data_IF_576596695399
#
_entry.id   IF_576596695399
#
_cell.length_a   1.000
_cell.length_b   1.000
_cell.length_c   1.000
_cell.angle_alpha   90.00
_cell.angle_beta   90.00
_cell.angle_gamma   90.00
#
_symmetry.space_group_name_H-M   'P 1'
#
loop_
_entity.id
_entity.type
_entity.pdbx_description
1 polymer ?
#
# COMPACT_ATOMS: atom_id res chain seq x y z
N UNK A 1 -46.48 13.20 30.60
CA UNK A 1 -46.57 14.17 29.87
C UNK A 1 -46.01 14.45 29.24
N UNK A 2 -45.52 13.46 28.05
CA UNK A 2 -45.95 14.43 26.64
C UNK A 2 -44.91 15.43 26.09
N UNK A 3 -44.73 15.17 25.14
CA UNK A 3 -44.67 14.19 24.03
C UNK A 3 -43.56 14.45 23.24
N UNK A 4 -42.65 13.55 21.97
CA UNK A 4 -43.17 12.90 20.55
C UNK A 4 -43.26 14.55 19.86
N UNK A 5 -42.61 14.79 18.45
CA UNK A 5 -42.06 14.16 17.43
C UNK A 5 -41.51 15.20 16.64
N UNK A 6 -40.31 14.67 15.67
CA UNK A 6 -40.45 14.25 14.24
C UNK A 6 -39.42 14.54 13.62
N UNK A 7 -38.67 13.54 13.14
CA UNK A 7 -38.56 12.21 11.82
C UNK A 7 -37.50 13.42 10.79
N UNK A 8 -37.25 12.71 10.60
CA UNK A 8 -36.37 12.97 8.90
C UNK A 8 -35.57 11.42 8.66
N UNK A 9 -35.84 10.68 7.91
CA UNK A 9 -35.81 9.32 7.62
C UNK A 9 -34.60 9.67 6.45
N UNK A 10 -33.65 9.33 6.87
CA UNK A 10 -32.43 8.66 5.01
C UNK A 10 -32.29 7.34 5.32
N UNK A 11 -33.19 6.60 5.07
CA UNK A 11 -32.77 5.67 4.50
C UNK A 11 -32.51 5.32 3.29
N UNK A 12 -31.22 4.52 2.88
CA UNK A 12 -30.97 3.39 1.97
C UNK A 12 -32.30 3.65 0.68
N UNK A 13 -31.95 4.50 -0.49
CA UNK A 13 -31.96 3.69 -1.37
C UNK A 13 -30.86 2.83 -2.13
N UNK A 14 -30.97 1.70 -1.77
CA UNK A 14 -29.89 0.55 -3.08
C UNK A 14 -30.67 0.02 -3.72
N UNK A 15 -31.30 0.36 -4.98
CA UNK A 15 -31.01 -0.16 -5.95
C UNK A 15 -31.26 0.33 -7.63
N UNK A 16 -30.02 0.59 -8.41
CA UNK A 16 -29.71 0.87 -9.61
C UNK A 16 -28.74 -0.08 -10.53
N UNK A 17 -29.62 -0.69 -11.05
CA UNK A 17 -28.36 -1.99 -12.04
C UNK A 17 -28.71 -1.49 -13.81
N UNK A 18 -27.46 -1.27 -14.37
CA UNK A 18 -27.83 -1.69 -15.64
C UNK A 18 -26.97 -0.23 -16.66
N UNK A 19 -25.89 0.09 -17.35
CA UNK A 19 -26.29 0.87 -18.60
C UNK A 19 -24.29 0.93 -18.20
N UNK A 20 -23.32 1.31 -18.87
CA UNK A 20 -22.98 0.29 -20.28
C UNK A 20 -22.76 1.42 -20.94
N UNK A 21 -20.96 2.07 -21.11
CA UNK A 21 -20.76 3.05 -21.23
C UNK A 21 -19.41 3.03 -21.02
N UNK A 22 -18.40 2.52 -22.49
CA UNK A 22 -17.29 2.50 -22.75
C UNK A 22 -16.62 3.65 -22.67
N UNK A 23 -15.15 4.04 -21.89
CA UNK A 23 -14.38 4.76 -21.81
C UNK A 23 -13.13 4.52 -21.45
N UNK A 24 -12.06 3.44 -21.19
CA UNK A 24 -11.01 3.28 -21.34
C UNK A 24 -10.07 4.60 -21.50
N UNK A 25 -9.12 5.80 -21.15
CA UNK A 25 -8.74 6.93 -21.65
C UNK A 25 -7.24 5.88 -21.17
N UNK A 26 -6.16 5.81 -22.13
CA UNK A 26 -5.41 5.85 -22.63
C UNK A 26 -4.66 4.19 -22.55
N UNK A 27 -4.35 4.10 -23.41
CA UNK A 27 -3.92 2.72 -24.66
C UNK A 27 -2.81 2.49 -23.83
N UNK A 28 -2.73 1.35 -23.21
CA UNK A 28 -1.65 0.35 -23.07
C UNK A 28 -2.07 -0.92 -23.62
N UNK A 29 -1.73 -1.34 -24.59
CA UNK A 29 -1.69 -3.09 -25.41
C UNK A 29 -0.70 -3.72 -25.22
N UNK A 30 -0.58 -4.39 -23.93
CA UNK A 30 0.11 -5.22 -23.91
C UNK A 30 0.55 -6.42 -25.00
N UNK A 31 1.83 -6.66 -25.59
CA UNK A 31 1.58 -8.00 -26.80
C UNK A 31 1.46 -9.32 -25.82
N UNK A 32 0.71 -9.87 -25.72
CA UNK A 32 0.60 -11.26 -25.38
C UNK A 32 1.17 -12.29 -26.34
N UNK A 33 2.38 -12.67 -26.09
CA UNK A 33 2.79 -13.94 -27.49
C UNK A 33 2.27 -15.44 -26.23
N UNK A 34 1.11 -15.57 -26.91
CA UNK A 34 1.02 -17.26 -26.85
C UNK A 34 0.73 -17.93 -27.86
N UNK A 35 1.56 -19.20 -27.20
CA UNK A 35 2.04 -20.19 -28.29
C UNK A 35 2.83 -21.72 -27.31
N UNK A 36 1.58 -22.17 -26.71
CA UNK A 36 2.15 -23.29 -25.60
C UNK A 36 2.38 -24.14 -26.75
N UNK A 37 2.75 -25.33 -25.93
CA UNK A 37 2.75 -26.47 -27.17
C UNK A 37 4.87 -27.80 -26.38
N UNK A 38 4.08 -27.88 -24.96
CA UNK A 38 4.75 -29.30 -24.57
C UNK A 38 6.10 -29.98 -24.80
N UNK A 39 6.53 -30.66 -24.11
CA UNK A 39 7.01 -31.85 -23.76
C UNK A 39 8.62 -31.65 -23.18
N UNK A 40 8.86 -32.43 -22.34
CA UNK A 40 9.05 -33.64 -21.49
C UNK A 40 10.99 -33.85 -21.38
N UNK A 41 11.67 -33.77 -20.66
CA UNK A 41 12.53 -34.44 -20.56
C UNK A 41 14.19 -34.31 -20.24
N UNK A 42 14.70 -34.96 -19.49
CA UNK A 42 15.83 -35.53 -19.03
C UNK A 42 17.85 -34.77 -19.27
N UNK A 43 17.76 -34.65 -17.99
CA UNK A 43 19.51 -35.19 -17.96
C UNK A 43 20.50 -35.03 -17.97
N UNK A 44 21.33 -34.81 -17.35
CA UNK A 44 22.67 -34.31 -18.20
C UNK A 44 23.40 -33.18 -18.00
N UNK A 45 24.86 -32.74 -17.54
CA UNK A 45 25.54 -33.46 -17.21
C UNK A 45 26.65 -32.81 -17.55
N UNK A 46 27.92 -32.61 -16.46
CA UNK A 46 29.31 -32.21 -16.97
C UNK A 46 29.23 -30.54 -17.99
N UNK A 47 30.45 -29.47 -17.84
CA UNK A 47 31.59 -29.67 -16.74
C UNK A 47 32.46 -28.92 -17.58
N UNK A 48 33.52 -28.06 -16.81
CA UNK A 48 34.54 -27.08 -17.12
C UNK A 48 34.37 -25.70 -17.79
N UNK A 49 35.11 -25.09 -17.70
CA UNK A 49 36.35 -24.13 -17.44
C UNK A 49 36.52 -23.11 -17.46
N UNK A 50 37.18 -22.53 -16.88
CA UNK A 50 38.22 -22.01 -16.66
C UNK A 50 38.56 -20.87 -18.01
N UNK A 51 39.23 -19.50 -17.88
CA UNK A 51 39.56 -18.91 -18.80
C UNK A 51 38.50 -17.59 -19.22
N UNK A 52 39.32 -16.65 -19.00
CA UNK A 52 40.85 -15.65 -18.65
C UNK A 52 40.41 -14.45 -19.15
N UNK A 53 41.65 -13.84 -18.04
CA UNK A 53 41.59 -12.39 -18.32
C UNK A 53 41.83 -11.52 -19.52
N UNK A 54 41.34 -10.37 -19.28
CA UNK A 54 41.16 -9.63 -20.53
C UNK A 54 40.92 -8.10 -20.11
N UNK A 55 41.79 -7.47 -19.61
CA UNK A 55 41.99 -6.27 -19.66
C UNK A 55 42.04 -5.38 -20.67
N UNK A 56 40.81 -4.81 -21.46
CA UNK A 56 40.47 -4.30 -22.29
C UNK A 56 39.93 -2.70 -21.55
N UNK A 57 41.38 -1.79 -21.47
CA UNK A 57 42.02 -1.04 -21.59
C UNK A 57 41.39 -0.59 -23.14
N UNK A 58 39.84 0.01 -22.55
CA UNK A 58 39.60 1.06 -23.81
C UNK A 58 40.02 2.60 -23.36
N UNK A 59 41.22 3.00 -23.25
CA UNK A 59 41.90 4.01 -23.04
C UNK A 59 42.02 4.08 -24.63
N UNK A 60 41.09 4.55 -25.63
CA UNK A 60 41.25 5.09 -26.96
C UNK A 60 39.61 5.92 -27.53
N UNK A 61 39.79 7.14 -27.55
CA UNK A 61 38.65 7.71 -27.79
C UNK A 61 38.08 8.63 -27.18
N UNK A 62 38.87 10.18 -26.91
CA UNK A 62 38.78 10.97 -26.83
C UNK A 62 40.31 11.70 -27.62
N UNK A 63 40.52 11.75 -28.31
CA UNK A 63 41.86 12.61 -28.60
C UNK A 63 41.79 13.15 -30.41
N UNK A 64 39.83 13.31 -30.60
CA UNK A 64 39.96 13.82 -32.05
C UNK A 64 39.18 15.29 -32.25
N UNK A 65 39.36 15.96 -31.53
CA UNK A 65 38.69 17.31 -31.28
C UNK A 65 39.78 18.44 -30.71
N UNK A 66 40.39 19.22 -30.93
CA UNK A 66 40.02 20.28 -31.86
C UNK A 66 41.38 20.83 -32.07
N UNK A 67 42.32 21.01 -33.27
CA UNK A 67 43.01 22.47 -33.89
C UNK A 67 41.76 22.55 -34.53
N UNK A 68 40.48 23.13 -33.90
CA UNK A 68 39.17 23.70 -34.59
C UNK A 68 40.27 25.25 -34.82
N UNK A 69 39.98 25.39 -35.90
CA UNK A 69 40.59 27.09 -36.48
C UNK A 69 39.80 27.70 -35.66
N UNK A 70 40.01 28.43 -34.75
CA UNK A 70 38.67 29.37 -33.78
C UNK A 70 39.25 30.69 -34.47
N UNK A 71 38.18 30.87 -35.35
CA UNK A 71 37.56 32.75 -35.97
C UNK A 71 36.85 33.08 -35.08
N UNK A 72 37.05 34.44 -34.68
CA UNK A 72 36.04 35.01 -34.26
C UNK A 72 35.44 36.34 -34.66
N UNK A 73 34.75 36.61 -35.10
CA UNK A 73 33.92 37.63 -35.77
C UNK A 73 35.08 39.17 -36.17
N UNK A 74 35.51 39.32 -34.96
CA UNK A 74 36.87 40.33 -34.92
C UNK A 74 37.68 39.79 -35.88
N UNK A 75 38.20 38.66 -35.96
CA UNK A 75 39.62 37.98 -36.36
C UNK A 75 39.21 38.25 -37.66
N UNK A 76 38.23 37.83 -38.58
CA UNK A 76 37.47 37.93 -39.61
C UNK A 76 37.44 39.26 -40.04
N UNK A 77 36.71 40.22 -39.07
CA UNK A 77 36.91 41.81 -39.70
C UNK A 77 38.27 42.83 -40.11
N UNK A 78 39.67 42.01 -38.81
CA UNK A 78 40.95 41.95 -39.44
C UNK A 78 41.76 41.60 -40.40
N UNK A 79 41.28 40.49 -40.86
CA UNK A 79 42.14 39.52 -42.02
C UNK A 79 42.78 40.67 -43.24
N UNK A 80 43.21 40.64 -43.26
CA UNK A 80 44.21 41.33 -44.48
C UNK A 80 44.48 40.05 -45.45
N UNK A 81 44.79 40.39 -46.66
CA UNK A 81 44.72 39.59 -47.96
C UNK A 81 45.22 40.31 -48.85
N UNK A 82 46.87 39.72 -49.10
CA UNK A 82 48.04 40.30 -50.05
C UNK A 82 47.22 40.10 -51.42
N UNK A 83 47.75 41.16 -52.03
CA UNK A 83 47.24 41.47 -53.64
C UNK A 83 48.22 41.12 -54.44
N UNK A 84 47.45 40.41 -55.97
CA UNK A 84 48.30 39.37 -56.28
C UNK A 84 47.49 39.81 -58.31
N UNK A 85 48.21 40.18 -58.87
CA UNK A 85 47.92 40.16 -60.64
C UNK A 85 46.69 39.91 -60.96
N UNK A 86 46.28 38.58 -60.26
CA UNK A 86 45.65 37.82 -60.81
C UNK A 86 44.57 37.32 -59.81
N UNK A 87 44.26 38.66 -58.51
CA UNK A 87 43.61 37.99 -57.54
C UNK A 87 42.21 38.75 -57.50
N UNK A 88 41.51 37.76 -57.05
CA UNK A 88 39.90 38.50 -56.39
C UNK A 88 39.81 39.95 -56.03
N UNK A 89 38.37 41.02 -56.71
CA UNK A 89 38.57 41.76 -56.83
C UNK A 89 38.09 42.45 -55.20
N UNK A 90 39.14 43.50 -54.88
CA UNK A 90 39.52 43.88 -53.29
C UNK A 90 38.34 44.39 -52.35
N UNK A 91 37.13 44.91 -52.81
CA UNK A 91 35.93 45.72 -52.37
C UNK A 91 34.90 44.48 -52.17
N UNK A 92 34.83 43.63 -53.50
CA UNK A 92 33.85 41.98 -52.98
C UNK A 92 34.50 40.96 -51.72
N UNK A 93 35.84 40.89 -51.57
CA UNK A 93 36.45 40.62 -50.51
C UNK A 93 35.92 41.06 -49.20
N UNK A 94 36.17 42.68 -49.44
CA UNK A 94 36.16 43.30 -48.14
C UNK A 94 34.59 43.05 -47.43
N UNK A 95 33.95 43.28 -48.39
CA UNK A 95 31.91 42.95 -48.17
C UNK A 95 31.65 41.84 -47.80
N UNK A 96 32.27 40.67 -48.77
CA UNK A 96 32.39 39.17 -48.45
C UNK A 96 33.10 39.23 -46.91
N UNK A 97 33.87 39.62 -46.17
CA UNK A 97 34.44 39.27 -44.77
C UNK A 97 33.76 40.22 -44.19
N UNK A 98 33.15 41.12 -43.99
CA UNK A 98 31.94 41.65 -43.27
C UNK A 98 30.89 40.74 -43.11
N UNK A 99 30.45 40.61 -43.99
CA UNK A 99 29.08 39.40 -44.10
C UNK A 99 29.19 38.06 -43.06
N UNK A 100 30.65 37.51 -43.37
CA UNK A 100 30.57 36.78 -42.74
C UNK A 100 30.87 36.48 -41.29
N UNK A 101 31.83 37.47 -40.70
CA UNK A 101 31.92 37.97 -39.55
C UNK A 101 30.44 38.73 -39.04
N UNK A 102 29.75 39.18 -39.41
CA UNK A 102 28.05 39.39 -39.16
C UNK A 102 27.29 38.12 -38.94
N UNK A 103 27.38 37.05 -39.70
CA UNK A 103 26.72 36.15 -39.82
C UNK A 103 27.51 35.00 -38.62
N UNK A 104 28.99 34.85 -38.56
CA UNK A 104 29.18 34.00 -37.60
C UNK A 104 29.58 35.01 -35.84
N UNK A 105 29.11 36.29 -36.10
CA UNK A 105 28.15 36.65 -34.35
C UNK A 105 26.64 36.58 -34.31
N UNK A 106 26.13 36.30 -35.26
CA UNK A 106 24.61 35.56 -34.52
C UNK A 106 25.06 34.44 -34.41
N UNK A 107 25.47 33.50 -35.22
CA UNK A 107 25.38 32.07 -35.01
C UNK A 107 26.28 31.78 -33.52
N UNK A 108 27.33 32.87 -33.33
CA UNK A 108 28.20 32.61 -31.51
C UNK A 108 27.01 32.96 -30.42
N UNK A 109 25.79 34.20 -30.97
CA UNK A 109 24.62 34.34 -29.98
C UNK A 109 23.92 33.57 -29.72
N UNK A 110 23.66 32.92 -30.71
CA UNK A 110 22.18 31.78 -30.77
C UNK A 110 22.94 30.68 -30.28
N UNK A 111 24.20 30.33 -30.55
CA UNK A 111 25.18 29.43 -29.91
C UNK A 111 24.94 29.56 -28.42
N UNK A 112 25.24 30.30 -27.75
CA UNK A 112 24.97 30.99 -26.50
C UNK A 112 23.69 30.77 -25.91
N UNK A 113 22.38 31.34 -26.61
CA UNK A 113 21.61 30.76 -25.99
C UNK A 113 21.07 29.57 -25.86
N UNK A 114 21.51 28.77 -26.95
CA UNK A 114 20.85 27.70 -27.02
C UNK A 114 21.55 26.66 -26.12
N UNK A 115 22.95 27.02 -25.80
CA UNK A 115 24.02 26.59 -24.38
C UNK A 115 23.36 26.54 -22.95
N UNK A 116 22.54 27.79 -23.07
CA UNK A 116 22.08 28.78 -21.78
C UNK A 116 20.95 27.80 -21.50
N UNK A 117 19.76 27.30 -22.48
CA UNK A 117 18.66 26.34 -22.87
C UNK A 117 18.93 24.93 -22.42
N UNK A 118 19.57 24.29 -23.09
CA UNK A 118 20.39 22.70 -22.66
C UNK A 118 20.63 22.83 -21.15
N UNK A 119 21.11 23.92 -20.63
CA UNK A 119 21.61 24.17 -19.20
C UNK A 119 21.00 24.13 -18.23
N UNK A 120 20.01 25.08 -18.75
CA UNK A 120 18.01 24.90 -17.46
C UNK A 120 17.40 23.91 -17.98
N UNK A 121 17.73 23.57 -19.08
CA UNK A 121 16.47 21.98 -18.84
C UNK A 121 17.25 21.56 -18.49
N UNK A 122 18.29 21.04 -18.49
CA UNK A 122 19.36 20.11 -17.63
C UNK A 122 19.04 19.87 -16.14
N UNK A 123 19.23 21.43 -15.45
CA UNK A 123 19.15 21.14 -14.79
C UNK A 123 17.33 20.89 -13.94
N UNK A 124 16.69 21.17 -14.34
CA UNK A 124 14.98 20.64 -14.51
C UNK A 124 14.81 19.68 -14.68
N UNK A 125 15.23 19.22 -15.74
CA UNK A 125 15.13 17.31 -15.82
C UNK A 125 16.04 16.72 -14.38
N UNK A 126 16.86 17.16 -13.84
CA UNK A 126 17.45 16.76 -12.66
C UNK A 126 16.57 16.81 -11.62
N UNK A 127 15.88 18.16 -11.52
CA UNK A 127 14.76 17.85 -10.27
C UNK A 127 14.14 17.40 -10.59
N UNK A 128 13.30 16.80 -11.37
CA UNK A 128 12.37 16.10 -12.39
C UNK A 128 12.69 14.70 -11.58
N UNK A 129 13.92 14.15 -11.95
CA UNK A 129 14.30 12.90 -11.64
C UNK A 129 14.49 12.78 -10.10
N UNK A 130 15.31 13.65 -9.25
CA UNK A 130 14.87 13.98 -8.09
C UNK A 130 13.46 13.32 -7.35
N UNK A 131 12.77 14.21 -7.41
CA UNK A 131 11.08 14.19 -7.47
C UNK A 131 10.63 12.86 -8.14
N UNK A 132 10.32 12.37 -9.02
CA UNK A 132 10.13 10.84 -9.58
C UNK A 132 10.94 10.29 -8.92
N UNK A 133 12.50 10.06 -7.97
CA UNK A 133 12.85 8.87 -7.05
C UNK A 133 12.56 9.17 -6.06
N UNK A 134 11.98 10.52 -4.74
CA UNK A 134 11.33 10.51 -3.73
C UNK A 134 10.07 10.27 -3.91
N UNK A 135 9.15 10.20 -4.70
CA UNK A 135 7.82 9.94 -5.38
C UNK A 135 7.68 8.57 -5.12
N UNK A 136 8.68 7.76 -6.04
CA UNK A 136 8.75 6.12 -6.16
C UNK A 136 8.77 5.85 -4.64
N UNK A 137 9.97 6.10 -3.93
CA UNK A 137 10.58 5.50 -2.60
C UNK A 137 8.98 6.25 -1.45
N UNK A 138 8.60 7.10 -1.55
CA UNK A 138 7.11 7.58 -0.65
C UNK A 138 5.96 6.31 -0.73
N UNK A 139 5.88 5.81 -2.34
CA UNK A 139 4.97 5.18 -3.00
C UNK A 139 5.14 3.46 -2.01
N UNK A 140 6.64 3.46 -2.20
CA UNK A 140 7.13 1.92 -1.28
C UNK A 140 6.79 1.77 -0.36
N UNK A 141 7.31 3.23 0.53
CA UNK A 141 7.39 3.50 2.17
C UNK A 141 5.38 3.36 2.34
N UNK A 142 4.65 4.13 1.76
CA UNK A 142 3.41 3.70 2.08
C UNK A 142 2.91 2.16 1.56
N UNK A 143 3.07 1.93 0.91
CA UNK A 143 2.61 0.57 0.61
C UNK A 143 3.02 -1.18 1.77
N UNK A 144 4.31 -0.77 2.12
CA UNK A 144 4.81 -1.37 3.36
C UNK A 144 4.06 -0.61 4.69
N UNK A 145 3.96 0.46 4.81
CA UNK A 145 3.08 0.88 5.99
C UNK A 145 1.99 0.11 5.52
N UNK A 146 0.68 0.43 4.67
CA UNK A 146 -0.19 -0.34 4.59
C UNK A 146 -0.02 -1.60 5.08
N UNK A 147 0.34 -2.90 4.79
CA UNK A 147 0.96 -4.40 4.96
C UNK A 147 1.38 -4.37 6.03
N UNK A 148 1.91 -3.33 6.93
CA UNK A 148 2.47 -3.45 8.66
C UNK A 148 1.12 -3.46 8.90
N UNK A 149 0.12 -2.15 8.79
CA UNK A 149 -0.77 -1.82 9.53
C UNK A 149 -2.30 -2.97 9.60
N UNK A 150 -1.61 -3.47 7.74
CA UNK A 150 -3.27 -4.58 7.97
C UNK A 150 -2.73 -5.86 8.53
N UNK A 151 -1.53 -6.40 8.57
CA UNK A 151 -0.82 -7.46 9.95
C UNK A 151 -0.75 -7.01 11.01
N UNK A 152 -0.81 -6.05 11.61
CA UNK A 152 -1.15 -5.52 12.64
C UNK A 152 -2.46 -5.93 13.13
N UNK A 153 -3.32 -4.59 12.77
CA UNK A 153 -4.77 -4.83 12.81
C UNK A 153 -5.24 -6.81 12.39
N UNK A 154 -4.84 -7.32 11.99
CA UNK A 154 -5.20 -8.98 11.53
C UNK A 154 -4.98 -9.55 13.19
N UNK A 155 -4.03 -9.31 13.95
CA UNK A 155 -2.77 -10.23 14.69
C UNK A 155 -3.75 -9.54 15.95
N UNK A 156 -3.83 -8.45 15.89
CA UNK A 156 -4.50 -7.40 17.42
C UNK A 156 -6.62 -8.23 17.37
N UNK A 157 -6.98 -8.18 15.83
CA UNK A 157 -8.25 -8.62 15.83
C UNK A 157 -8.06 -10.40 16.10
N UNK A 158 -7.51 -11.09 16.06
CA UNK A 158 -7.57 -12.48 16.55
C UNK A 158 -7.24 -12.55 17.98
N UNK A 159 -6.18 -11.89 19.19
CA UNK A 159 -6.46 -11.37 20.04
C UNK A 159 -7.22 -11.36 21.08
N UNK A 160 -7.91 -10.21 20.29
CA UNK A 160 -9.70 -9.43 20.81
C UNK A 160 -10.53 -10.90 20.83
N UNK A 161 -10.86 -11.77 19.80
CA UNK A 161 -11.53 -12.78 19.65
C UNK A 161 -11.09 -14.24 20.63
N UNK A 162 -10.12 -13.82 20.66
CA UNK A 162 -9.58 -15.00 21.32
C UNK A 162 -9.59 -14.84 22.93
N UNK A 163 -9.13 -13.57 23.82
CA UNK A 163 -9.59 -13.07 24.77
C UNK A 163 -11.23 -13.17 24.95
N UNK A 164 -12.10 -12.53 24.11
CA UNK A 164 -13.44 -12.54 23.99
C UNK A 164 -14.05 -13.96 24.32
N UNK A 165 -13.60 -14.74 22.96
CA UNK A 165 -14.00 -16.40 23.28
C UNK A 165 -13.73 -17.03 25.04
N UNK A 166 -12.55 -16.62 25.63
CA UNK A 166 -11.57 -17.01 26.98
C UNK A 166 -12.52 -16.69 27.72
N UNK A 167 -13.01 -15.19 28.20
CA UNK A 167 -13.98 -14.55 28.75
C UNK A 167 -15.78 -15.11 28.94
N UNK A 168 -15.80 -15.34 27.31
CA UNK A 168 -17.41 -15.98 27.35
C UNK A 168 -17.00 -17.32 28.31
N UNK A 169 -16.38 -18.18 27.67
CA UNK A 169 -16.35 -19.47 28.38
C UNK A 169 -16.48 -19.55 29.75
N UNK A 170 -15.69 -18.35 30.54
CA UNK A 170 -15.04 -18.14 32.26
C UNK A 170 -16.88 -18.05 32.79
N UNK A 171 -17.26 -16.82 31.87
CA UNK A 171 -18.71 -16.71 32.13
C UNK A 171 -19.65 -17.66 32.31
N UNK A 172 -19.96 -18.62 31.44
CA UNK A 172 -20.40 -19.68 30.96
C UNK A 172 -20.32 -20.83 32.17
N UNK A 173 -19.01 -21.31 32.43
CA UNK A 173 -18.73 -22.31 33.80
C UNK A 173 -19.45 -21.29 34.91
N UNK A 174 -18.84 -20.10 35.58
CA UNK A 174 -19.26 -19.74 36.52
C UNK A 174 -20.86 -19.67 36.78
N UNK A 175 -21.51 -19.22 35.33
CA UNK A 175 -22.82 -19.48 35.79
C UNK A 175 -23.60 -20.67 35.73
N UNK A 176 -23.11 -21.80 34.87
CA UNK A 176 -23.23 -23.40 35.32
C UNK A 176 -22.75 -23.72 37.00
N UNK A 177 -21.62 -23.27 37.23
CA UNK A 177 -21.39 -23.64 38.79
C UNK A 177 -22.41 -22.74 39.42
N UNK A 178 -22.81 -21.81 39.34
CA UNK A 178 -24.27 -20.65 40.24
C UNK A 178 -25.56 -21.61 40.51
N UNK A 179 -25.57 -22.52 38.54
CA UNK A 179 -26.84 -23.04 38.50
C UNK A 179 -27.05 -24.30 39.09
N UNK A 180 -25.55 -25.18 38.96
CA UNK A 180 -25.63 -26.43 40.17
C UNK A 180 -25.92 -26.18 41.57
N UNK A 181 -24.96 -25.05 42.16
CA UNK A 181 -25.45 -25.01 43.79
C UNK A 181 -26.78 -24.31 43.94
N UNK A 182 -27.21 -23.36 42.86
CA UNK A 182 -28.82 -23.22 43.28
C UNK A 182 -30.07 -24.72 43.70
N UNK A 183 -29.52 -25.05 42.59
CA UNK A 183 -29.86 -26.40 42.33
C UNK A 183 -30.21 -27.53 43.47
N UNK A 184 -29.17 -27.28 43.80
CA UNK A 184 -28.47 -28.10 45.32
C UNK A 184 -29.24 -27.45 46.32
N UNK A 185 -29.49 -26.20 46.52
CA UNK A 185 -29.94 -25.35 47.68
C UNK A 185 -30.89 -25.47 47.78
N UNK A 186 -31.67 -25.47 46.60
CA UNK A 186 -33.74 -26.08 45.93
C UNK A 186 -33.57 -27.27 46.45
N UNK A 187 -33.03 -28.09 46.40
CA UNK A 187 -33.22 -29.65 46.90
C UNK A 187 -33.11 -29.96 48.27
N UNK A 188 -32.17 -28.96 48.48
CA UNK A 188 -31.85 -29.36 50.08
C UNK A 188 -33.14 -28.19 50.84
N UNK A 189 -33.69 -27.32 50.48
CA UNK A 189 -35.04 -26.97 50.77
C UNK A 189 -36.51 -27.80 51.00
N UNK A 190 -36.53 -28.31 49.81
CA UNK A 190 -37.90 -29.44 49.48
C UNK A 190 -37.43 -30.07 49.99
N UNK A 191 -36.85 -31.13 51.08
CA UNK A 191 -35.90 -31.95 51.68
C UNK A 191 -36.36 -31.84 52.75
N UNK A 192 -36.25 -30.41 53.63
CA UNK A 192 -36.12 -29.92 55.13
C UNK A 192 -37.80 -29.80 55.09
N UNK A 193 -38.17 -28.97 54.19
CA UNK A 193 -39.77 -28.92 54.08
C UNK A 193 -40.24 -30.55 53.90
N UNK A 194 -39.73 -31.42 53.49
CA UNK A 194 -41.03 -32.79 53.46
C UNK A 194 -40.49 -33.70 55.05
N UNK A 195 -39.38 -33.17 55.82
CA UNK A 195 -39.12 -33.43 56.80
C UNK A 195 -39.96 -33.00 57.83
N UNK A 196 -39.84 -31.92 57.75
CA UNK A 196 -40.96 -30.98 58.82
C UNK A 196 -42.51 -31.15 58.69
N UNK A 197 -43.01 -31.62 57.34
CA UNK A 197 -44.10 -32.15 57.08
C UNK A 197 -44.46 -33.75 57.95
N UNK A 198 -43.55 -34.27 57.41
CA UNK A 198 -43.76 -35.57 57.84
C UNK A 198 -43.73 -35.46 59.23
N UNK A 199 -42.54 -35.20 60.06
CA UNK A 199 -42.44 -34.63 61.44
C UNK A 199 -43.93 -34.17 62.24
N UNK A 200 -43.92 -33.27 61.82
CA UNK A 200 -45.60 -32.66 61.93
C UNK A 200 -46.50 -33.23 62.32
N UNK A 201 -46.84 -34.12 61.10
CA UNK A 201 -48.43 -35.06 60.88
C UNK A 201 -47.89 -36.17 61.71
N UNK A 202 -46.71 -36.71 61.85
CA UNK A 202 -46.33 -37.56 62.99
C UNK A 202 -46.92 -37.14 64.61
N UNK A 203 -46.15 -35.54 64.59
CA UNK A 203 -46.94 -35.01 66.05
C UNK A 203 -48.51 -35.14 66.20
N UNK A 204 -49.09 -34.59 65.32
CA UNK A 204 -50.57 -34.35 65.20
C UNK A 204 -51.00 -36.08 65.21
N UNK A 205 -50.95 -37.00 64.70
CA UNK A 205 -51.26 -38.16 64.62
C UNK A 205 -51.04 -38.45 66.65
N UNK A 206 -50.15 -38.39 66.73
CA UNK A 206 -49.65 -39.11 68.43
C UNK A 206 -50.88 -38.06 68.79
N UNK A 207 -50.87 -37.06 68.96
CA UNK A 207 -51.69 -35.88 69.98
C UNK A 207 -52.87 -36.54 69.69
N UNK A 208 -53.44 -36.83 68.31
CA UNK A 208 -54.92 -37.00 68.22
C UNK A 208 -54.94 -38.96 69.03
N UNK A 209 -54.39 -39.55 69.29
CA UNK A 209 -54.26 -40.95 69.75
C UNK A 209 -54.19 -40.76 71.04
N UNK A 210 -53.44 -39.69 71.66
CA UNK A 210 -53.50 -39.29 73.20
C UNK A 210 -54.85 -38.70 73.85
N UNK A 211 -56.05 -38.06 72.72
CA UNK A 211 -56.80 -37.63 73.24
C UNK A 211 -58.22 -38.90 73.53
N UNK A 212 -57.96 -39.83 71.92
CA UNK A 212 -59.02 -40.72 71.65
C UNK A 212 -58.79 -41.27 72.96
N UNK A 213 -57.44 -41.94 73.75
CA UNK A 213 -57.02 -42.64 74.83
C UNK A 213 -57.64 -42.32 76.00
N UNK A 214 -58.03 -41.27 75.88
CA UNK A 214 -58.44 -40.01 77.38
C UNK A 214 -59.76 -40.05 77.23
N UNK A 215 -60.40 -40.27 76.38
CA UNK A 215 -61.73 -39.94 76.10
C UNK A 215 -62.47 -41.61 76.11
N UNK A 216 -61.79 -42.70 75.73
CA UNK A 216 -62.16 -44.28 76.35
C UNK A 216 -62.26 -44.28 77.66
N UNK A 217 -61.47 -43.30 78.53
CA UNK A 217 -61.38 -43.81 79.61
C UNK A 217 -62.30 -42.65 80.65
N UNK A 218 -62.95 -42.04 80.26
CA UNK A 218 -64.47 -41.17 80.44
C UNK A 218 -65.49 -41.56 80.65
N UNK A 219 -65.70 -43.19 79.55
CA UNK A 219 -66.73 -43.42 79.25
C UNK A 219 -67.10 -44.45 79.37
N UNK A 220 -66.59 -45.44 80.42
CA UNK A 220 -66.42 -46.85 81.35
C UNK A 220 -67.16 -46.56 82.96
#
# INVERSE_FOLDING_TARGET
MAGDALDGDVRRLRHGGRGGGNGDPLGYRPVRSEGDGTGGGGGGGGSGGAGGGGDIGGERGRDVTEHAFHLTPLDVRKQEFRKSLRGYEPMGVEDFRVRVADELERILRERSVLEERVAALGEQLRAYRERERAMNEALVAAQQLREATHAAAQREAQVIVREAEAEARRILDETRGAKADLERQAAAVQRQYQQYVGGFRALLERQLAELEALEGKQGG
#
